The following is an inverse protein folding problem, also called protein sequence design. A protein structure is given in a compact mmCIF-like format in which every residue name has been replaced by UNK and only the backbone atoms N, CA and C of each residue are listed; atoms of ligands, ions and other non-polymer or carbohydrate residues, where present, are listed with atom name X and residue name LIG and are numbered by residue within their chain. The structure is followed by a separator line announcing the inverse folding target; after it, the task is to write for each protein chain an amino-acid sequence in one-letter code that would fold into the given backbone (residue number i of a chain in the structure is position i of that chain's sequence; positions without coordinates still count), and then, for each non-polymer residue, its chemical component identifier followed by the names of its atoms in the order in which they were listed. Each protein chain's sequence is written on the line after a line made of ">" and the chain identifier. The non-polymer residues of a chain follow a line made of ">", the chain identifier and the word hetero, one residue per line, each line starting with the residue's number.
data_IF_730162456817
#
_entry.id   IF_730162456817
#
_cell.length_a   1.000
_cell.length_b   1.000
_cell.length_c   1.000
_cell.angle_alpha   90.00
_cell.angle_beta   90.00
_cell.angle_gamma   90.00
#
_symmetry.space_group_name_H-M   'P 1'
#
loop_
_entity.id
_entity.type
_entity.pdbx_description
1 polymer ?
#
# COMPACT_ATOMS: atom_id res chain seq x y z
N UNK A 1 -34.79 18.88 -23.91
CA UNK A 1 -34.56 17.67 -24.11
C UNK A 1 -36.12 17.25 -23.19
N UNK A 2 -36.59 16.31 -23.74
CA UNK A 2 -37.97 15.18 -23.45
C UNK A 2 -37.21 14.32 -22.67
N UNK A 3 -38.35 13.67 -21.79
CA UNK A 3 -38.05 12.93 -21.20
C UNK A 3 -37.88 11.69 -21.70
N UNK A 4 -38.56 10.96 -22.76
CA UNK A 4 -38.30 10.09 -24.30
C UNK A 4 -36.84 10.07 -24.38
N UNK A 5 -36.66 11.03 -25.34
CA UNK A 5 -34.66 11.44 -25.17
C UNK A 5 -33.90 11.02 -24.13
N UNK A 6 -34.08 11.13 -22.97
CA UNK A 6 -33.53 10.99 -21.94
C UNK A 6 -33.27 9.51 -21.64
N UNK A 7 -34.76 8.98 -21.36
CA UNK A 7 -34.47 7.40 -21.61
C UNK A 7 -33.95 6.67 -22.52
N UNK A 8 -34.08 7.16 -23.42
CA UNK A 8 -33.74 6.10 -24.60
C UNK A 8 -31.98 6.63 -24.82
N UNK A 9 -31.95 7.75 -24.49
CA UNK A 9 -29.89 8.04 -23.85
C UNK A 9 -29.30 7.03 -23.08
N UNK A 10 -30.25 7.19 -21.81
CA UNK A 10 -29.72 6.08 -20.79
C UNK A 10 -29.88 4.75 -21.26
N UNK A 11 -30.83 4.08 -22.12
CA UNK A 11 -30.95 2.91 -22.36
C UNK A 11 -29.50 2.38 -23.07
N UNK A 12 -29.41 3.39 -24.21
CA UNK A 12 -27.81 3.58 -25.09
C UNK A 12 -26.90 3.36 -24.23
N UNK A 13 -26.61 4.36 -23.23
CA UNK A 13 -25.43 4.45 -22.72
C UNK A 13 -25.57 2.85 -21.66
N UNK A 14 -27.00 2.61 -20.97
CA UNK A 14 -26.07 1.15 -20.12
C UNK A 14 -25.95 0.20 -21.12
N UNK A 15 -26.37 0.34 -22.10
CA UNK A 15 -26.20 -1.18 -23.35
C UNK A 15 -24.80 -0.74 -23.64
N UNK A 16 -24.03 0.23 -23.92
CA UNK A 16 -22.75 0.84 -24.10
C UNK A 16 -21.90 0.13 -22.78
N UNK A 17 -22.17 0.78 -21.95
CA UNK A 17 -21.07 0.32 -20.68
C UNK A 17 -21.25 -0.98 -20.42
N UNK A 18 -21.67 -1.45 -20.90
CA UNK A 18 -22.17 -3.22 -20.48
C UNK A 18 -21.37 -3.69 -21.51
N UNK A 19 -21.42 -3.58 -22.64
CA UNK A 19 -20.17 -4.05 -23.30
C UNK A 19 -19.09 -3.41 -23.68
N UNK A 20 -18.52 -2.19 -22.44
CA UNK A 20 -17.35 -2.22 -22.26
C UNK A 20 -16.97 -3.15 -20.97
N UNK A 21 -17.56 -3.70 -20.07
CA UNK A 21 -17.60 -4.02 -19.02
C UNK A 21 -16.88 -5.73 -19.45
N UNK A 22 -18.14 -6.15 -20.78
CA UNK A 22 -17.49 -7.31 -21.18
C UNK A 22 -15.89 -7.31 -21.75
N UNK A 23 -15.62 -6.51 -22.58
CA UNK A 23 -14.22 -6.66 -22.88
C UNK A 23 -13.24 -6.04 -21.76
N UNK A 24 -13.61 -5.78 -20.71
CA UNK A 24 -12.84 -5.30 -19.55
C UNK A 24 -12.64 -7.05 -19.16
N UNK A 25 -13.44 -7.63 -18.37
CA UNK A 25 -13.72 -9.06 -18.39
C UNK A 25 -13.22 -9.98 -19.19
N UNK A 26 -12.73 -9.66 -19.86
CA UNK A 26 -11.69 -10.54 -21.16
C UNK A 26 -10.30 -10.68 -20.87
N UNK A 27 -10.03 -9.22 -20.58
CA UNK A 27 -8.53 -8.76 -20.29
C UNK A 27 -8.11 -9.14 -18.90
N UNK A 28 -9.30 -8.64 -17.76
CA UNK A 28 -8.30 -9.45 -16.12
C UNK A 28 -9.90 -9.77 -15.70
N UNK A 29 -9.93 -10.66 -14.99
CA UNK A 29 -11.37 -11.37 -14.84
C UNK A 29 -11.33 -10.80 -13.25
N UNK A 30 -10.56 -10.51 -12.56
CA UNK A 30 -10.52 -9.86 -11.35
C UNK A 30 -9.24 -8.99 -10.21
N UNK A 31 -9.62 -8.58 -9.16
CA UNK A 31 -8.75 -8.13 -9.00
C UNK A 31 -7.41 -9.17 -8.36
N UNK A 32 -6.01 -9.04 -8.95
CA UNK A 32 -4.63 -10.01 -8.91
C UNK A 32 -4.67 -10.21 -7.51
N UNK A 33 -4.48 -11.81 -6.83
CA UNK A 33 -4.36 -12.24 -5.47
C UNK A 33 -3.02 -11.60 -4.73
N UNK A 34 -2.16 -11.28 -5.47
CA UNK A 34 -0.89 -10.74 -4.99
C UNK A 34 -0.59 -9.26 -5.29
N UNK A 35 -0.58 -8.37 -4.50
CA UNK A 35 0.37 -7.26 -4.60
C UNK A 35 1.41 -6.87 -5.60
N UNK A 36 1.46 -5.86 -6.70
CA UNK A 36 2.55 -5.84 -7.72
C UNK A 36 4.29 -6.06 -6.69
N UNK A 37 5.23 -6.29 -7.15
CA UNK A 37 6.61 -6.60 -6.36
C UNK A 37 6.97 -5.05 -6.72
N UNK A 38 6.63 -4.39 -7.26
CA UNK A 38 6.98 -2.68 -7.47
C UNK A 38 6.01 -2.13 -6.69
N UNK A 39 5.13 -2.41 -5.75
CA UNK A 39 3.44 -1.62 -5.03
C UNK A 39 4.12 -1.61 -3.61
N UNK A 40 4.33 -0.28 -3.26
CA UNK A 40 4.63 -0.22 -1.64
C UNK A 40 4.00 -1.53 -0.64
N UNK A 41 4.98 -2.21 0.10
CA UNK A 41 4.23 -3.14 1.19
C UNK A 41 4.11 -2.34 2.05
N UNK A 42 3.36 -2.65 3.29
CA UNK A 42 3.42 -1.84 4.39
C UNK A 42 3.45 -3.61 4.98
N UNK A 43 5.06 -3.74 6.12
CA UNK A 43 4.99 -4.83 7.05
C UNK A 43 4.55 -3.87 8.49
N UNK A 44 3.83 -4.80 8.99
CA UNK A 44 3.92 -4.05 10.88
C UNK A 44 4.39 -4.99 11.49
N UNK A 45 5.48 -4.92 12.51
CA UNK A 45 6.12 -5.68 13.63
C UNK A 45 5.34 -4.73 14.71
N UNK A 46 5.79 -5.41 15.78
CA UNK A 46 5.52 -5.13 17.23
C UNK A 46 6.97 -5.53 18.16
N UNK A 47 7.64 -4.36 18.73
CA UNK A 47 8.62 -4.59 19.66
C UNK A 47 8.07 -4.02 21.24
N UNK A 48 8.86 -4.85 22.08
CA UNK A 48 8.49 -4.43 23.39
C UNK A 48 9.49 -2.57 23.21
N UNK A 49 8.42 -2.28 24.08
CA UNK A 49 8.47 -1.02 24.62
C UNK A 49 9.54 -0.46 25.42
N UNK A 50 10.24 -1.32 25.93
CA UNK A 50 11.77 -0.91 26.82
C UNK A 50 12.68 -0.77 25.16
N UNK A 51 12.55 -1.25 24.13
CA UNK A 51 13.51 -1.34 23.23
C UNK A 51 13.00 -0.42 22.36
N UNK A 52 11.91 0.39 22.23
CA UNK A 52 11.46 1.85 21.56
C UNK A 52 12.95 2.73 21.42
N UNK A 53 13.30 3.26 22.87
CA UNK A 53 14.36 4.20 23.15
C UNK A 53 15.31 3.76 22.55
N UNK A 54 16.05 2.42 22.30
CA UNK A 54 16.88 2.03 21.32
C UNK A 54 17.03 2.05 19.95
N UNK A 55 16.03 1.53 19.28
CA UNK A 55 15.61 2.02 17.60
C UNK A 55 15.51 2.93 17.16
N UNK A 56 14.95 4.02 18.32
CA UNK A 56 14.91 5.24 17.75
C UNK A 56 16.28 5.86 17.69
N UNK A 57 16.99 5.82 18.76
CA UNK A 57 18.61 6.24 19.24
C UNK A 57 18.36 7.68 19.44
N UNK A 58 19.43 8.22 19.78
CA UNK A 58 19.63 9.81 20.34
C UNK A 58 19.16 10.81 19.69
N UNK A 59 18.11 11.40 19.74
CA UNK A 59 17.44 12.29 18.67
C UNK A 59 16.87 11.83 17.09
N UNK A 60 16.51 10.14 17.08
CA UNK A 60 16.11 9.89 16.35
C UNK A 60 17.16 9.38 14.90
N UNK A 61 18.57 9.79 15.60
CA UNK A 61 19.69 9.53 14.32
C UNK A 61 19.85 7.73 14.17
N UNK A 62 19.36 7.07 14.81
CA UNK A 62 19.29 5.23 14.58
C UNK A 62 18.40 5.31 13.66
N UNK A 63 17.47 5.98 13.76
CA UNK A 63 15.87 5.03 13.00
C UNK A 63 16.18 6.01 11.26
N UNK A 64 16.49 7.11 11.81
CA UNK A 64 16.88 8.19 10.32
C UNK A 64 17.86 7.43 9.42
N UNK A 65 19.13 6.90 9.56
CA UNK A 65 20.41 5.94 8.81
C UNK A 65 19.21 5.02 8.51
N UNK A 66 18.42 4.26 9.41
CA UNK A 66 17.88 3.29 9.14
C UNK A 66 16.78 3.66 7.72
N UNK A 67 16.22 4.64 7.71
CA UNK A 67 15.74 4.71 6.40
C UNK A 67 16.24 5.27 5.41
N UNK A 68 17.61 5.99 5.75
CA UNK A 68 17.99 6.65 4.56
C UNK A 68 19.23 5.29 3.64
N UNK A 69 19.14 4.10 4.54
CA UNK A 69 20.25 2.94 3.91
C UNK A 69 19.02 2.04 3.34
N UNK A 70 17.69 1.81 3.67
CA UNK A 70 17.07 0.91 3.63
C UNK A 70 16.11 1.75 2.42
N UNK A 71 16.00 2.91 2.05
CA UNK A 71 14.98 3.82 1.81
C UNK A 71 13.18 3.51 1.97
N UNK A 72 13.36 2.62 3.22
CA UNK A 72 11.67 2.62 4.00
C UNK A 72 11.71 3.55 4.54
N UNK A 73 10.23 3.61 4.53
CA UNK A 73 10.00 4.73 5.64
C UNK A 73 9.31 3.93 6.99
N UNK A 74 9.81 4.38 7.67
CA UNK A 74 9.58 3.86 8.97
C UNK A 74 8.34 4.49 10.34
N UNK A 75 7.55 4.13 10.76
CA UNK A 75 6.77 4.70 11.43
C UNK A 75 6.99 3.91 13.14
N UNK A 76 6.90 4.41 14.21
CA UNK A 76 7.28 3.68 15.60
C UNK A 76 6.23 4.49 16.22
N UNK A 77 4.89 3.70 16.44
CA UNK A 77 4.23 4.24 17.77
C UNK A 77 4.35 4.18 19.53
N UNK A 78 4.02 4.65 20.06
CA UNK A 78 4.11 4.60 21.86
C UNK A 78 4.00 2.97 22.51
N UNK A 79 2.99 2.14 21.43
CA UNK A 79 2.84 1.12 21.68
C UNK A 79 3.61 0.06 21.26
N UNK A 80 4.61 0.46 20.64
CA UNK A 80 5.87 -0.77 20.35
C UNK A 80 5.28 -0.72 19.01
N UNK A 81 4.03 -0.47 18.62
CA UNK A 81 3.71 -1.08 16.96
C UNK A 81 4.40 -0.39 16.04
N UNK A 82 5.39 -0.73 15.22
CA UNK A 82 6.09 -0.59 14.33
C UNK A 82 5.82 -0.55 12.98
N UNK A 83 5.39 0.06 12.06
CA UNK A 83 4.60 0.17 10.67
C UNK A 83 6.42 0.73 9.53
N UNK A 84 6.54 -0.50 8.91
CA UNK A 84 7.34 -0.30 7.94
C UNK A 84 7.25 -0.28 6.36
N UNK A 85 6.81 0.77 5.60
CA UNK A 85 6.03 1.04 3.99
C UNK A 85 7.59 1.02 3.17
N UNK A 86 7.60 0.44 2.52
CA UNK A 86 8.86 0.68 1.08
C UNK A 86 8.26 -0.02 -0.23
N UNK A 87 8.47 0.39 -1.39
CA UNK A 87 8.27 0.04 -2.82
C UNK A 87 8.97 -1.06 -3.12
N UNK A 88 9.86 -1.32 -2.03
CA UNK A 88 10.47 -2.73 -2.37
C UNK A 88 10.76 -3.54 -1.14
N UNK A 89 10.59 -5.23 -1.88
CA UNK A 89 10.42 -6.00 -0.61
C UNK A 89 11.58 -6.78 -0.06
N UNK A 90 12.37 -6.50 -0.71
CA UNK A 90 13.85 -6.35 0.25
C UNK A 90 14.25 -5.51 1.07
N UNK A 91 14.29 -4.10 0.72
CA UNK A 91 14.09 -2.78 1.54
C UNK A 91 13.84 -3.09 2.53
N UNK A 92 11.80 -3.63 2.33
CA UNK A 92 11.47 -3.81 3.89
C UNK A 92 11.54 -4.92 4.63
N UNK A 93 12.14 -6.33 3.93
CA UNK A 93 12.94 -7.15 5.20
C UNK A 93 14.27 -6.66 5.68
N UNK A 94 15.03 -5.90 5.27
CA UNK A 94 16.40 -5.04 5.58
C UNK A 94 15.75 -4.55 6.57
N UNK A 95 15.45 -3.55 6.48
CA UNK A 95 14.78 -2.60 7.97
C UNK A 95 14.37 -3.24 8.91
N UNK A 96 13.42 -3.98 8.41
CA UNK A 96 12.39 -5.08 9.78
C UNK A 96 13.72 -5.77 10.31
N UNK A 97 14.61 -6.43 9.73
CA UNK A 97 16.08 -7.31 10.27
C UNK A 97 16.92 -6.44 11.31
N UNK A 98 17.08 -5.17 11.36
CA UNK A 98 17.55 -4.30 11.85
C UNK A 98 16.76 -3.56 12.90
N UNK A 99 15.45 -3.57 13.19
CA UNK A 99 14.49 -3.29 14.11
C UNK A 99 14.72 -4.25 15.32
N UNK A 100 14.31 -5.55 15.21
CA UNK A 100 14.88 -7.03 15.43
C UNK A 100 16.04 -7.02 16.87
#
# INVERSE_FOLDING_TARGET
>A
ITYEIMSEALERARNARNKILDLMEKTIDGPRAEISPYAPRIITTMIPTDKIGLVIGPGGKTIRHIIEETGAKIDIDDSGTVIIASSDVSAAEDAKKRIE
#
